data_IF_652331457610
#
_entry.id   IF_652331457610
#
_cell.length_a   1.000
_cell.length_b   1.000
_cell.length_c   1.000
_cell.angle_alpha   90.00
_cell.angle_beta   90.00
_cell.angle_gamma   90.00
#
_symmetry.space_group_name_H-M   'P 1'
#
loop_
_entity.id
_entity.type
_entity.pdbx_description
1 polymer ?
#
# COMPACT_ATOMS: atom_id res chain seq x y z
N UNK A 1 -7.55 27.04 -28.25
CA UNK A 1 -9.06 27.08 -27.83
C UNK A 1 -9.86 25.81 -27.22
N UNK A 2 -8.89 24.66 -27.22
CA UNK A 2 -9.25 23.35 -26.79
C UNK A 2 -9.45 23.09 -25.15
N UNK A 3 -8.78 24.41 -24.35
CA UNK A 3 -8.69 24.66 -22.61
C UNK A 3 -10.13 24.84 -22.13
N UNK A 4 -11.19 25.60 -22.77
CA UNK A 4 -11.96 26.41 -22.82
C UNK A 4 -13.49 25.17 -23.03
N UNK A 5 -13.78 24.10 -23.27
CA UNK A 5 -14.16 23.38 -23.76
C UNK A 5 -14.51 22.24 -22.96
N UNK A 6 -12.95 21.62 -22.63
CA UNK A 6 -13.03 20.80 -21.70
C UNK A 6 -13.81 21.32 -19.98
N UNK A 7 -13.64 22.62 -19.66
CA UNK A 7 -13.75 23.40 -18.80
C UNK A 7 -15.51 23.40 -18.63
N UNK A 8 -16.31 23.55 -19.64
CA UNK A 8 -17.67 23.52 -19.94
C UNK A 8 -18.67 22.16 -19.52
N UNK A 9 -17.86 21.15 -20.32
CA UNK A 9 -18.29 19.68 -20.25
C UNK A 9 -18.69 19.56 -18.81
N UNK A 10 -17.05 19.51 -18.46
CA UNK A 10 -16.99 19.32 -16.79
C UNK A 10 -17.78 19.98 -16.01
N UNK A 11 -17.89 21.46 -16.04
CA UNK A 11 -19.10 22.10 -15.09
C UNK A 11 -20.23 21.80 -15.17
N UNK A 12 -20.61 21.51 -16.16
CA UNK A 12 -22.38 20.59 -16.17
C UNK A 12 -22.60 19.11 -15.62
N UNK A 13 -21.56 18.63 -15.74
CA UNK A 13 -21.53 17.30 -15.12
C UNK A 13 -21.14 17.18 -13.82
N UNK A 14 -20.74 18.19 -13.74
CA UNK A 14 -19.59 17.83 -11.78
C UNK A 14 -20.93 18.36 -10.92
N UNK A 15 -21.62 18.94 -10.74
CA UNK A 15 -22.74 18.91 -9.75
C UNK A 15 -23.66 18.04 -9.41
N UNK A 16 -23.31 17.21 -10.48
CA UNK A 16 -24.10 15.70 -10.12
C UNK A 16 -23.18 14.94 -9.68
N UNK A 17 -21.62 14.69 -9.57
CA UNK A 17 -20.75 14.25 -9.51
C UNK A 17 -20.07 14.49 -7.85
N UNK A 18 -20.46 15.12 -7.67
CA UNK A 18 -19.91 16.24 -5.81
C UNK A 18 -20.16 14.72 -4.45
N UNK A 19 -21.72 14.25 -5.18
CA UNK A 19 -22.57 13.82 -3.45
C UNK A 19 -21.98 12.58 -3.05
N UNK A 20 -21.82 11.61 -4.23
CA UNK A 20 -21.72 10.27 -3.87
C UNK A 20 -21.55 9.08 -5.47
N UNK A 21 -21.48 8.04 -4.79
CA UNK A 21 -21.40 6.67 -5.79
C UNK A 21 -22.84 6.51 -6.25
N UNK A 22 -23.76 7.41 -5.73
CA UNK A 22 -25.54 7.25 -6.44
C UNK A 22 -25.24 8.40 -7.62
N UNK A 23 -23.97 9.35 -7.25
CA UNK A 23 -24.24 10.70 -8.47
C UNK A 23 -23.40 9.91 -9.60
N UNK A 24 -22.22 9.02 -9.51
CA UNK A 24 -21.69 8.43 -10.62
C UNK A 24 -22.66 8.07 -11.26
N UNK A 25 -23.11 6.95 -10.71
CA UNK A 25 -24.94 5.97 -11.37
C UNK A 25 -25.53 6.87 -11.98
N UNK A 26 -26.14 8.23 -11.28
CA UNK A 26 -26.86 9.13 -12.33
C UNK A 26 -26.10 8.96 -13.39
N UNK A 27 -24.84 9.63 -13.64
CA UNK A 27 -24.06 9.87 -15.26
C UNK A 27 -24.69 8.74 -16.13
N UNK A 28 -24.51 7.70 -15.68
CA UNK A 28 -24.88 6.45 -16.55
C UNK A 28 -26.39 6.20 -16.88
N UNK A 29 -27.52 7.15 -16.33
CA UNK A 29 -28.85 6.95 -16.45
C UNK A 29 -28.95 7.99 -17.28
N UNK A 30 -28.00 8.16 -17.99
CA UNK A 30 -28.28 9.68 -19.04
C UNK A 30 -29.61 9.43 -20.34
N UNK A 31 -29.55 7.70 -20.39
CA UNK A 31 -31.07 7.05 -21.26
C UNK A 31 -32.34 8.31 -21.45
N UNK A 32 -32.06 9.44 -20.12
CA UNK A 32 -33.55 9.65 -20.17
C UNK A 32 -33.54 11.10 -20.65
N UNK A 33 -32.09 11.91 -20.98
CA UNK A 33 -32.30 12.81 -21.71
C UNK A 33 -32.45 12.85 -23.44
N UNK A 34 -33.16 13.65 -23.74
CA UNK A 34 -33.82 13.55 -25.32
C UNK A 34 -32.62 13.17 -26.54
N UNK A 35 -31.39 14.18 -25.86
CA UNK A 35 -30.01 14.08 -27.24
C UNK A 35 -29.58 12.61 -27.39
N UNK A 36 -29.56 11.48 -26.03
CA UNK A 36 -29.65 10.45 -26.05
C UNK A 36 -30.56 9.06 -26.67
N UNK A 37 -31.71 9.91 -26.74
CA UNK A 37 -32.60 8.48 -26.98
C UNK A 37 -32.38 8.29 -28.58
N UNK A 38 -31.49 9.02 -29.67
CA UNK A 38 -31.27 9.00 -30.48
C UNK A 38 -30.45 8.19 -30.72
N UNK A 39 -29.25 7.90 -29.87
CA UNK A 39 -28.29 7.52 -29.57
C UNK A 39 -28.69 5.32 -30.01
N UNK A 40 -27.77 4.73 -30.59
CA UNK A 40 -27.69 3.08 -31.14
C UNK A 40 -27.07 2.94 -29.37
N UNK A 41 -27.37 1.68 -29.21
CA UNK A 41 -26.64 1.11 -27.50
C UNK A 41 -25.27 1.20 -27.71
N UNK A 42 -25.07 0.99 -28.38
CA UNK A 42 -23.28 1.24 -28.86
C UNK A 42 -22.65 2.29 -28.89
N UNK A 43 -23.25 3.39 -29.11
CA UNK A 43 -22.96 4.67 -29.04
C UNK A 43 -23.15 5.18 -27.93
N UNK A 44 -24.03 4.96 -27.04
CA UNK A 44 -24.33 5.79 -25.73
C UNK A 44 -23.28 4.44 -24.77
N UNK A 45 -23.10 3.47 -25.21
CA UNK A 45 -22.00 2.95 -24.76
C UNK A 45 -20.48 3.67 -24.54
N UNK A 46 -20.16 3.87 -25.79
CA UNK A 46 -18.82 4.60 -26.27
C UNK A 46 -19.06 5.87 -25.96
N UNK A 47 -20.21 6.58 -25.58
CA UNK A 47 -19.88 7.92 -24.70
C UNK A 47 -19.51 7.70 -23.53
N UNK A 48 -20.17 6.79 -22.41
CA UNK A 48 -20.28 6.38 -21.17
C UNK A 48 -18.53 6.51 -20.77
N UNK A 49 -18.64 5.06 -21.81
CA UNK A 49 -16.83 4.98 -21.68
C UNK A 49 -15.76 6.04 -21.89
N UNK A 50 -16.16 7.05 -22.40
CA UNK A 50 -15.49 8.25 -22.96
C UNK A 50 -16.02 9.21 -21.29
N UNK A 51 -16.88 9.88 -21.58
CA UNK A 51 -17.27 10.36 -20.01
C UNK A 51 -16.41 9.85 -18.73
N UNK A 52 -16.78 8.16 -18.54
CA UNK A 52 -16.09 7.42 -17.67
C UNK A 52 -13.91 8.12 -17.68
N UNK A 53 -13.95 8.01 -18.54
CA UNK A 53 -12.32 8.14 -18.78
C UNK A 53 -11.97 9.77 -18.37
N UNK A 54 -12.68 10.28 -18.76
CA UNK A 54 -12.14 11.93 -18.81
C UNK A 54 -12.23 12.42 -17.10
N UNK A 55 -13.55 11.53 -16.52
CA UNK A 55 -13.51 11.37 -14.87
C UNK A 55 -12.64 11.09 -14.23
N UNK A 56 -12.29 9.48 -14.53
CA UNK A 56 -11.07 8.92 -13.91
C UNK A 56 -9.34 9.60 -14.46
N UNK A 57 -9.64 10.87 -15.10
CA UNK A 57 -8.24 11.79 -15.27
C UNK A 57 -7.78 12.42 -14.13
N UNK A 58 -9.20 12.64 -13.61
CA UNK A 58 -8.69 13.91 -12.04
C UNK A 58 -8.06 13.23 -11.33
N UNK A 59 -7.84 11.74 -11.38
CA UNK A 59 -6.77 11.38 -10.59
C UNK A 59 -5.44 11.03 -11.67
N UNK A 60 -5.27 11.97 -12.13
CA UNK A 60 -3.97 11.91 -12.80
C UNK A 60 -3.38 13.38 -12.12
N UNK A 61 -4.06 14.07 -11.38
CA UNK A 61 -3.93 15.88 -11.18
C UNK A 61 -3.11 15.36 -9.97
N UNK A 62 -1.90 15.91 -9.88
CA UNK A 62 -0.99 15.56 -8.10
C UNK A 62 -2.03 15.74 -7.49
N UNK A 63 -1.65 14.94 -6.01
CA UNK A 63 -2.64 15.55 -4.50
C UNK A 63 -1.34 17.03 -4.11
N UNK A 64 -2.42 17.59 -3.59
CA UNK A 64 -1.24 18.64 -2.38
C UNK A 64 -0.62 17.64 -1.54
N UNK A 65 0.36 18.11 -0.92
CA UNK A 65 1.27 17.87 0.24
C UNK A 65 1.29 18.48 1.13
N UNK A 66 0.56 18.49 2.26
CA UNK A 66 0.13 19.07 3.37
C UNK A 66 1.94 18.23 4.78
N UNK A 67 2.46 19.54 4.52
CA UNK A 67 3.28 19.55 5.67
C UNK A 67 3.26 20.03 6.89
N UNK A 68 2.14 20.65 6.70
CA UNK A 68 1.45 21.48 8.24
C UNK A 68 0.36 21.54 8.92
N UNK A 69 -0.37 20.23 8.53
CA UNK A 69 -1.92 19.99 8.57
C UNK A 69 -2.12 20.46 9.73
N UNK A 70 -3.76 20.84 9.81
CA UNK A 70 -4.19 21.30 10.54
C UNK A 70 -5.04 20.57 11.67
N UNK A 71 -5.75 20.89 12.55
CA UNK A 71 -5.64 20.21 13.90
C UNK A 71 -6.99 18.91 13.82
N UNK A 72 -7.80 19.40 12.43
CA UNK A 72 -8.15 18.67 11.92
C UNK A 72 -8.23 16.70 11.61
N UNK A 73 -6.71 16.92 11.18
CA UNK A 73 -5.73 15.54 11.50
C UNK A 73 -5.04 15.35 12.63
N UNK A 74 -5.45 15.54 14.05
CA UNK A 74 -4.86 14.92 14.95
C UNK A 74 -5.32 14.09 15.75
N UNK A 75 -5.32 13.12 16.09
CA UNK A 75 -5.44 11.93 16.96
C UNK A 75 -6.74 12.20 17.47
N UNK A 76 -6.99 12.79 18.15
CA UNK A 76 -8.28 13.10 18.94
C UNK A 76 -10.21 13.46 17.69
N UNK A 77 -9.27 13.96 16.94
CA UNK A 77 -10.05 13.88 15.83
C UNK A 77 -10.59 12.97 14.85
N UNK A 78 -9.53 11.54 14.82
CA UNK A 78 -9.86 10.47 14.49
C UNK A 78 -10.64 9.21 15.15
N UNK A 79 -11.30 8.47 14.07
CA UNK A 79 -12.22 7.43 14.72
C UNK A 79 -11.61 5.94 13.97
N UNK A 80 -10.99 6.43 12.91
CA UNK A 80 -10.38 5.05 12.29
C UNK A 80 -8.53 5.20 12.01
N UNK A 81 -8.09 4.12 12.21
CA UNK A 81 -6.59 3.36 11.72
C UNK A 81 -6.67 2.53 10.89
N UNK A 82 -5.74 2.80 9.46
CA UNK A 82 -4.89 1.37 8.87
C UNK A 82 -3.58 1.59 8.75
N UNK A 83 -2.68 0.41 9.61
CA UNK A 83 -1.71 0.80 9.31
C UNK A 83 -1.18 0.35 7.99
N UNK A 84 -0.07 1.22 7.45
CA UNK A 84 0.33 1.41 5.98
C UNK A 84 2.01 1.06 6.17
N UNK A 85 2.38 1.60 6.61
CA UNK A 85 3.93 1.51 6.76
C UNK A 85 4.82 1.75 8.02
N UNK A 86 6.15 1.64 8.35
CA UNK A 86 7.06 2.49 8.94
C UNK A 86 8.13 1.89 8.10
N UNK A 87 9.15 3.10 8.86
CA UNK A 87 10.70 2.95 7.98
C UNK A 87 11.40 3.99 8.61
N UNK A 88 12.80 3.59 8.99
CA UNK A 88 13.79 4.63 9.78
C UNK A 88 14.95 4.59 8.68
N UNK A 89 14.85 6.27 8.96
CA UNK A 89 15.73 7.56 8.39
C UNK A 89 17.64 6.55 8.86
N UNK A 90 18.21 7.41 7.93
CA UNK A 90 20.15 7.49 8.50
C UNK A 90 20.13 8.14 9.23
N UNK A 91 19.55 9.12 9.47
CA UNK A 91 19.42 9.97 11.26
C UNK A 91 18.97 9.67 12.30
N UNK A 92 18.52 8.30 12.23
CA UNK A 92 17.59 7.85 13.27
C UNK A 92 15.92 8.02 13.44
N UNK A 93 15.87 8.72 12.95
CA UNK A 93 14.12 9.07 12.84
C UNK A 93 13.15 8.20 12.03
N UNK A 94 12.30 7.74 12.82
CA UNK A 94 11.30 6.37 12.26
C UNK A 94 10.05 7.27 12.07
N UNK A 95 9.60 6.73 11.21
CA UNK A 95 8.43 7.40 10.18
C UNK A 95 7.47 6.09 9.95
N UNK A 96 6.59 6.55 10.32
CA UNK A 96 5.09 5.80 10.36
C UNK A 96 4.29 6.20 9.29
N UNK A 97 3.40 5.81 8.72
CA UNK A 97 2.45 5.89 7.84
C UNK A 97 0.76 5.59 8.09
N UNK A 98 -0.03 5.92 8.25
CA UNK A 98 -1.27 5.17 7.88
C UNK A 98 -2.52 5.74 7.54
N UNK A 99 -4.05 5.47 7.32
CA UNK A 99 -5.19 5.92 6.16
C UNK A 99 -5.74 6.24 7.54
N UNK A 100 -6.73 7.66 7.53
CA UNK A 100 -7.71 7.77 8.30
C UNK A 100 -9.22 7.96 7.64
N UNK A 101 -9.97 8.29 8.20
CA UNK A 101 -11.29 8.55 8.16
C UNK A 101 -12.15 7.01 8.24
N UNK A 102 -11.54 6.38 7.02
CA UNK A 102 -12.31 4.62 6.61
C UNK A 102 -11.46 3.72 5.71
N UNK A 103 -11.55 2.53 5.52
CA UNK A 103 -10.78 1.68 4.23
C UNK A 103 -12.60 1.98 3.31
N UNK A 104 -12.63 3.35 2.55
CA UNK A 104 -13.28 3.44 1.98
C UNK A 104 -12.71 4.63 0.65
N UNK A 105 -13.96 5.38 0.09
CA UNK A 105 -13.40 6.07 -1.25
C UNK A 105 -12.81 8.08 -0.39
N UNK A 106 -13.49 7.63 0.71
CA UNK A 106 -12.76 9.06 1.60
C UNK A 106 -11.55 9.20 2.08
N UNK A 107 -10.77 7.94 2.06
CA UNK A 107 -9.69 7.94 3.01
C UNK A 107 -8.79 8.66 2.26
N UNK A 108 -7.68 9.09 3.56
CA UNK A 108 -6.28 9.86 3.36
C UNK A 108 -5.37 9.46 4.21
N UNK A 109 -3.85 9.65 3.90
CA UNK A 109 -2.49 9.49 4.24
C UNK A 109 -2.48 10.09 5.21
N UNK A 110 -1.98 9.70 6.59
CA UNK A 110 -1.15 10.78 7.60
C UNK A 110 -0.04 9.48 7.71
N UNK A 111 1.20 10.92 8.25
CA UNK A 111 2.18 10.43 8.54
C UNK A 111 2.75 11.23 9.71
N UNK A 112 3.32 9.99 10.52
CA UNK A 112 4.04 10.79 12.41
C UNK A 112 5.26 10.13 12.40
N UNK A 113 6.28 10.64 13.25
CA UNK A 113 7.58 10.55 13.38
C UNK A 113 7.97 10.40 14.97
N UNK A 114 9.21 9.64 14.85
CA UNK A 114 9.64 9.11 16.21
C UNK A 114 11.04 9.60 16.08
N UNK A 115 11.46 10.40 17.41
CA UNK A 115 12.99 10.55 17.38
C UNK A 115 13.15 9.49 18.58
N UNK A 116 12.94 9.03 19.50
CA UNK A 116 13.04 7.79 20.71
C UNK A 116 13.03 6.66 20.22
N UNK A 117 12.95 5.89 19.34
CA UNK A 117 13.00 4.65 18.93
C UNK A 117 11.53 4.12 19.33
N UNK A 118 10.36 4.96 18.85
CA UNK A 118 8.69 4.65 18.61
C UNK A 118 8.69 4.44 20.45
N UNK A 119 8.76 5.39 21.32
CA UNK A 119 8.56 5.16 22.56
C UNK A 119 7.47 6.40 22.93
N UNK A 120 7.76 7.86 22.00
CA UNK A 120 6.80 8.78 21.24
C UNK A 120 6.75 8.94 19.99
N UNK A 121 5.41 9.61 19.52
CA UNK A 121 5.40 10.01 18.36
C UNK A 121 4.67 11.60 18.49
N UNK A 122 5.37 12.14 16.90
CA UNK A 122 4.71 13.62 16.90
C UNK A 122 3.22 13.13 16.96
N UNK A 123 2.41 14.11 16.33
CA UNK A 123 1.09 14.48 16.11
C UNK A 123 1.20 14.72 13.87
N UNK A 124 0.56 14.09 13.96
CA UNK A 124 1.08 14.40 12.01
C UNK A 124 1.37 15.48 11.14
N UNK A 125 2.62 15.21 10.67
CA UNK A 125 3.29 16.23 10.12
C UNK A 125 3.35 16.33 9.06
N UNK A 126 2.74 14.95 8.12
CA UNK A 126 2.54 14.65 6.55
C UNK A 126 0.81 14.36 6.56
N UNK A 127 0.22 15.37 5.87
CA UNK A 127 -0.93 14.44 5.10
C UNK A 127 -1.08 14.58 3.66
N UNK A 128 -1.37 13.20 3.38
CA UNK A 128 -2.01 13.33 1.62
C UNK A 128 -3.57 13.20 1.30
N UNK A 129 -4.13 14.32 1.36
CA UNK A 129 -5.53 13.93 1.22
C UNK A 129 -6.07 14.44 0.06
N UNK A 130 -6.32 13.15 -0.97
CA UNK A 130 -7.20 13.67 -2.16
C UNK A 130 -7.70 14.26 -2.17
N UNK A 131 -8.61 14.98 -1.31
CA UNK A 131 -9.96 15.71 -1.34
C UNK A 131 -9.42 17.32 -1.59
N UNK A 132 -10.38 17.90 -2.47
CA UNK A 132 -9.53 18.98 -2.64
C UNK A 132 -11.05 20.22 -3.20
N UNK A 133 -11.34 21.28 -2.62
CA UNK A 133 -12.85 21.99 -3.16
C UNK A 133 -12.35 22.71 -4.73
N UNK A 134 -11.64 22.45 -5.49
CA UNK A 134 -11.05 22.82 -6.65
C UNK A 134 -11.46 21.52 -7.72
N UNK A 135 -11.33 20.49 -7.04
CA UNK A 135 -11.78 18.96 -7.63
C UNK A 135 -13.47 18.60 -7.19
N UNK A 136 -14.13 18.21 -7.84
CA UNK A 136 -15.68 18.64 -7.41
C UNK A 136 -16.30 16.89 -7.22
N UNK A 137 -15.08 15.83 -7.68
CA UNK A 137 -14.87 14.04 -7.12
C UNK A 137 -14.08 14.16 -6.05
N UNK A 138 -14.19 12.95 -4.82
CA UNK A 138 -13.51 12.99 -4.30
C UNK A 138 -12.28 11.91 -4.97
N UNK A 139 -10.79 12.26 -4.30
CA UNK A 139 -9.56 11.54 -5.02
C UNK A 139 -9.58 10.58 -3.71
N UNK A 140 -9.28 9.51 -3.65
CA UNK A 140 -8.72 8.29 -2.61
C UNK A 140 -7.35 8.28 -2.48
N UNK A 141 -6.72 8.30 -1.51
CA UNK A 141 -5.27 8.04 -1.25
C UNK A 141 -5.72 6.46 0.02
N UNK A 142 -5.43 5.64 -0.21
CA UNK A 142 -5.88 4.47 0.78
C UNK A 142 -4.33 3.60 0.76
N UNK A 143 -3.70 3.70 0.07
CA UNK A 143 -2.23 2.55 0.35
C UNK A 143 -0.98 3.47 0.28
N UNK A 144 0.06 3.06 0.34
CA UNK A 144 1.45 3.55 0.79
C UNK A 144 2.56 3.10 1.48
N UNK A 145 3.72 3.40 1.50
CA UNK A 145 4.73 2.81 1.98
C UNK A 145 6.12 3.44 1.69
N UNK A 146 6.59 3.75 3.01
CA UNK A 146 8.09 4.68 3.13
C UNK A 146 8.87 3.22 2.96
N UNK A 147 10.13 3.93 2.27
CA UNK A 147 11.54 3.17 1.82
C UNK A 147 12.46 3.95 2.24
N UNK A 148 13.46 3.84 2.87
CA UNK A 148 14.63 4.61 2.65
C UNK A 148 15.72 4.16 1.87
N UNK A 149 16.19 4.29 0.52
CA UNK A 149 16.70 3.80 -0.60
C UNK A 149 18.20 3.72 -0.14
N UNK A 150 19.62 2.89 -1.00
CA UNK A 150 20.67 2.58 -0.06
C UNK A 150 21.66 4.31 -0.07
N UNK A 151 21.16 5.37 -1.11
CA UNK A 151 21.79 7.05 -0.96
C UNK A 151 21.25 7.46 0.69
N UNK A 152 20.33 7.11 1.29
CA UNK A 152 19.78 7.45 2.65
C UNK A 152 18.41 8.90 2.19
N UNK A 153 18.14 8.86 1.18
CA UNK A 153 16.94 9.07 0.68
C UNK A 153 15.32 8.60 0.95
N UNK A 154 14.48 9.23 1.84
CA UNK A 154 13.34 9.01 1.98
C UNK A 154 12.66 9.03 1.16
N UNK A 155 11.83 7.47 0.27
CA UNK A 155 10.79 7.77 -0.54
C UNK A 155 9.29 7.57 0.36
N UNK A 156 8.41 8.14 0.11
CA UNK A 156 6.84 7.31 0.36
C UNK A 156 5.98 7.41 -1.14
N UNK A 157 5.84 6.15 -1.36
CA UNK A 157 5.17 5.74 -2.47
C UNK A 157 3.41 5.57 -1.79
N UNK A 158 2.65 5.72 -2.70
CA UNK A 158 0.89 5.93 -2.19
C UNK A 158 0.42 6.03 -3.52
N UNK A 159 -1.07 5.72 -3.66
CA UNK A 159 -1.83 5.48 -4.48
C UNK A 159 -2.77 6.34 -4.49
N UNK A 160 -3.23 7.13 -5.90
CA UNK A 160 -4.28 7.85 -5.87
C UNK A 160 -5.33 7.13 -6.73
N UNK A 161 -6.59 7.32 -6.45
CA UNK A 161 -7.47 6.74 -7.46
C UNK A 161 -8.80 8.10 -7.41
N UNK A 162 -9.75 7.21 -7.93
CA UNK A 162 -11.42 7.76 -7.75
C UNK A 162 -12.37 6.56 -7.66
N UNK A 163 -12.71 6.76 -6.37
CA UNK A 163 -13.80 5.92 -5.94
C UNK A 163 -13.34 4.16 -5.50
N UNK A 164 -12.27 4.21 -4.60
CA UNK A 164 -11.67 3.69 -4.10
C UNK A 164 -10.66 2.69 -5.17
N UNK A 165 -11.17 2.21 -6.62
CA UNK A 165 -10.08 2.10 -7.79
C UNK A 165 -11.07 2.00 -9.04
N UNK A 166 -10.93 2.84 -9.76
CA UNK A 166 -11.06 3.44 -11.00
C UNK A 166 -10.89 2.59 -12.04
N UNK A 167 -10.69 1.64 -11.65
CA UNK A 167 -10.12 0.54 -12.85
C UNK A 167 -8.70 0.86 -13.69
N UNK A 168 -8.24 2.07 -13.17
CA UNK A 168 -6.39 1.93 -13.48
C UNK A 168 -5.59 2.54 -12.63
N UNK A 169 -6.13 3.25 -11.73
CA UNK A 169 -5.07 3.40 -10.09
C UNK A 169 -4.19 4.62 -10.86
N UNK A 170 -3.30 5.02 -9.93
CA UNK A 170 -2.06 5.33 -10.00
C UNK A 170 -1.00 5.33 -9.13
N UNK A 171 0.21 4.83 -9.13
CA UNK A 171 1.26 4.92 -7.98
C UNK A 171 1.89 6.30 -8.12
N UNK A 172 1.85 6.59 -7.37
CA UNK A 172 2.54 8.01 -7.05
C UNK A 172 3.93 8.01 -5.89
N UNK A 173 4.76 8.97 -6.24
CA UNK A 173 6.08 8.82 -4.98
C UNK A 173 6.29 10.30 -4.77
N UNK A 174 6.59 10.67 -3.46
CA UNK A 174 7.46 11.97 -2.97
C UNK A 174 8.88 11.23 -2.08
N UNK A 175 9.53 12.07 -2.19
CA UNK A 175 10.96 11.97 -1.73
C UNK A 175 11.16 13.15 -0.90
N UNK A 176 12.20 12.48 0.25
CA UNK A 176 12.96 13.49 0.88
C UNK A 176 14.32 13.53 1.27
N UNK A 177 14.96 14.35 0.69
CA UNK A 177 16.86 14.53 0.84
C UNK A 177 17.30 14.49 2.59
N UNK A 178 16.11 14.97 2.91
CA UNK A 178 16.40 15.49 4.50
C UNK A 178 15.21 14.95 5.16
N UNK A 179 15.04 13.79 6.00
CA UNK A 179 13.94 13.44 6.50
C UNK A 179 14.23 13.34 7.75
N UNK A 180 15.31 13.44 8.50
CA UNK A 180 15.82 13.80 9.74
C UNK A 180 15.52 15.17 10.30
N UNK A 181 15.42 16.09 9.73
CA UNK A 181 15.53 17.41 9.66
C UNK A 181 13.98 18.09 10.35
N UNK A 182 13.85 19.15 11.54
CA UNK A 182 12.80 19.24 11.90
C UNK A 182 11.89 19.75 10.94
N UNK A 183 11.50 20.96 9.92
CA UNK A 183 11.11 20.51 8.78
C UNK A 183 11.65 20.01 7.58
N UNK A 184 11.23 18.63 6.85
CA UNK A 184 11.90 17.69 5.79
C UNK A 184 11.13 18.44 4.74
N UNK A 185 11.60 18.56 3.70
CA UNK A 185 10.94 18.99 2.38
C UNK A 185 10.77 17.95 1.67
N UNK A 186 10.01 18.25 1.01
CA UNK A 186 9.44 17.09 0.35
C UNK A 186 9.25 17.28 -0.92
N UNK A 187 9.40 16.31 -2.14
CA UNK A 187 9.77 16.73 -3.53
C UNK A 187 8.03 16.61 -4.00
N UNK A 188 8.20 17.40 -4.91
CA UNK A 188 6.40 17.31 -6.04
C UNK A 188 6.07 15.86 -6.16
N UNK A 189 5.12 15.66 -5.98
CA UNK A 189 4.44 13.82 -6.41
C UNK A 189 4.62 13.77 -7.81
N UNK A 190 5.50 12.39 -8.11
CA UNK A 190 6.16 12.12 -9.65
C UNK A 190 4.87 10.68 -9.74
N UNK A 191 3.90 10.99 -10.67
CA UNK A 191 3.65 9.28 -11.22
C UNK A 191 4.08 8.60 -11.42
N UNK A 192 4.13 7.45 -11.32
CA UNK A 192 5.09 6.05 -11.49
C UNK A 192 4.62 5.20 -12.45
N UNK A 193 3.23 4.45 -12.69
CA UNK A 193 2.57 3.48 -12.89
C UNK A 193 1.12 3.43 -12.62
N UNK A 194 0.47 2.76 -13.66
CA UNK A 194 -0.89 2.41 -12.95
C UNK A 194 -1.03 1.48 -11.78
N UNK A 195 -2.14 1.44 -11.02
CA UNK A 195 -2.00 0.42 -9.93
C UNK A 195 -1.67 1.23 -8.67
N UNK A 196 -1.52 0.37 -7.74
CA UNK A 196 -0.92 0.37 -6.49
C UNK A 196 0.22 -0.15 -6.10
N UNK A 197 0.63 -0.03 -4.83
CA UNK A 197 2.11 -0.70 -4.02
C UNK A 197 2.04 -0.54 -2.80
N UNK A 198 2.08 -1.92 -2.03
CA UNK A 198 1.83 -1.88 -0.44
C UNK A 198 2.95 -2.91 -0.14
N UNK A 199 4.55 -2.50 -0.38
CA UNK A 199 5.96 -2.99 -0.16
C UNK A 199 6.65 -2.57 -0.36
N UNK A 200 7.69 -2.59 0.41
CA UNK A 200 9.10 -1.81 0.46
C UNK A 200 9.79 -2.45 -1.44
N UNK A 201 10.48 -1.10 -1.78
CA UNK A 201 11.38 -1.63 -2.98
C UNK A 201 12.61 -3.00 -2.49
N UNK A 202 12.73 -4.12 -3.12
CA UNK A 202 14.06 -4.74 -3.27
C UNK A 202 14.85 -4.22 -4.05
N UNK A 203 16.11 -4.03 -3.78
CA UNK A 203 17.77 -3.77 -4.13
C UNK A 203 17.69 -4.95 -4.09
N UNK A 204 18.26 -5.14 -5.93
CA UNK A 204 18.98 -6.22 -6.38
C UNK A 204 20.61 -6.48 -6.11
N UNK A 205 20.97 -7.65 -5.82
CA UNK A 205 22.27 -7.61 -6.19
C UNK A 205 23.00 -6.98 -7.11
N UNK A 206 22.65 -6.57 -8.36
CA UNK A 206 22.82 -5.75 -9.77
C UNK A 206 22.98 -4.90 -9.36
N UNK A 207 22.41 -3.94 -8.20
CA UNK A 207 22.08 -2.48 -8.17
C UNK A 207 20.93 -2.00 -8.12
N UNK A 208 19.65 -2.98 -9.37
CA UNK A 208 18.26 -2.32 -9.55
C UNK A 208 17.24 -2.44 -8.97
N UNK A 209 16.59 -1.80 -8.42
CA UNK A 209 15.79 -1.84 -7.84
C UNK A 209 14.34 -2.26 -8.14
N UNK A 210 13.19 -2.91 -7.28
CA UNK A 210 12.44 -3.77 -7.97
C UNK A 210 11.64 -3.54 -6.69
N UNK A 211 10.07 -2.73 -7.81
CA UNK A 211 9.10 -2.30 -7.16
C UNK A 211 7.74 -3.32 -7.52
N UNK A 212 7.32 -3.98 -6.51
CA UNK A 212 6.35 -5.04 -6.84
C UNK A 212 4.90 -4.02 -6.82
N UNK A 213 4.10 -3.36 -8.32
CA UNK A 213 2.72 -2.87 -8.08
C UNK A 213 1.57 -3.86 -8.45
N UNK A 214 0.67 -4.09 -7.99
CA UNK A 214 -0.70 -4.43 -8.63
C UNK A 214 -1.75 -3.39 -9.37
N UNK A 215 -2.15 -3.99 -10.79
CA UNK A 215 -2.84 -3.47 -11.27
C UNK A 215 -4.24 -4.62 -10.46
N UNK A 216 -5.32 -4.21 -10.37
CA UNK A 216 -6.68 -5.26 -10.33
C UNK A 216 -7.17 -5.76 -11.30
N UNK A 217 -6.86 -7.07 -11.15
CA UNK A 217 -7.70 -7.89 -12.03
C UNK A 217 -9.07 -7.80 -12.28
N UNK A 218 -9.78 -6.83 -11.47
CA UNK A 218 -11.19 -6.40 -11.61
C UNK A 218 -10.94 -5.16 -12.01
N UNK A 219 -11.65 -4.72 -13.14
CA UNK A 219 -12.04 -3.28 -13.97
C UNK A 219 -12.11 -2.28 -13.47
N UNK A 220 -12.35 -2.31 -12.31
CA UNK A 220 -12.62 -0.63 -11.43
C UNK A 220 -13.84 -1.04 -10.35
N UNK A 221 -14.34 -0.57 -9.72
CA UNK A 221 -15.49 -0.61 -8.94
C UNK A 221 -16.78 0.44 -9.36
N UNK A 222 -17.92 -0.14 -9.56
CA UNK A 222 -19.04 1.02 -9.57
C UNK A 222 -18.70 1.35 -11.13
N UNK A 223 -18.87 2.84 -11.16
CA UNK A 223 -19.51 2.85 -12.91
C UNK A 223 -18.08 3.14 -13.35
N UNK A 224 -17.24 2.83 -12.82
CA UNK A 224 -15.41 2.75 -13.55
C UNK A 224 -15.58 1.49 -14.19
N UNK A 225 -16.16 0.08 -13.87
CA UNK A 225 -16.14 -1.35 -14.54
C UNK A 225 -16.42 -1.18 -15.89
N UNK A 226 -14.99 -1.66 -16.53
CA UNK A 226 -14.83 -1.84 -17.67
C UNK A 226 -14.25 -0.53 -18.73
N UNK A 227 -13.73 0.66 -17.91
CA UNK A 227 -13.23 1.49 -18.10
C UNK A 227 -12.43 1.47 -19.12
N UNK A 228 -11.46 1.11 -18.58
CA UNK A 228 -10.24 0.66 -19.44
C UNK A 228 -9.55 -0.99 -20.10
N UNK A 229 -10.41 -1.10 -20.94
CA UNK A 229 -9.64 -2.84 -21.35
C UNK A 229 -8.53 -2.74 -22.29
N UNK A 230 -8.10 -1.02 -22.09
CA UNK A 230 -6.53 -1.89 -22.90
C UNK A 230 -5.70 -1.88 -21.86
N UNK A 231 -5.95 -2.21 -20.94
CA UNK A 231 -5.36 -2.24 -18.99
C UNK A 231 -5.22 -3.84 -18.40
N UNK A 232 -5.88 -4.65 -19.22
CA UNK A 232 -6.23 -5.88 -19.23
C UNK A 232 -5.37 -6.99 -19.21
N UNK A 233 -4.39 -7.03 -19.74
CA UNK A 233 -3.39 -7.71 -20.44
C UNK A 233 -2.36 -7.30 -19.48
N UNK A 234 -2.31 -5.81 -18.84
CA UNK A 234 -0.97 -5.98 -17.38
C UNK A 234 -1.95 -5.92 -16.13
N UNK A 235 -2.92 -6.64 -15.82
CA UNK A 235 -3.79 -7.13 -14.51
C UNK A 235 -3.36 -7.94 -13.71
N UNK A 236 -2.81 -7.76 -12.41
CA UNK A 236 -1.83 -8.39 -12.14
C UNK A 236 -0.88 -7.88 -11.21
N UNK A 237 0.18 -8.51 -10.72
CA UNK A 237 1.89 -7.95 -10.00
C UNK A 237 2.81 -7.50 -11.09
N UNK A 238 2.86 -6.13 -11.51
CA UNK A 238 3.44 -5.67 -12.19
C UNK A 238 4.96 -5.22 -11.60
N UNK A 239 6.12 -5.94 -12.35
CA UNK A 239 7.26 -5.65 -12.19
C UNK A 239 7.86 -4.54 -12.67
N UNK A 240 7.74 -3.39 -11.48
CA UNK A 240 8.69 -2.42 -12.18
C UNK A 240 10.31 -2.45 -11.85
N UNK A 241 10.97 -1.85 -12.62
CA UNK A 241 12.40 -1.70 -12.09
C UNK A 241 13.25 -0.51 -12.73
N UNK A 242 13.98 -0.07 -11.94
CA UNK A 242 15.02 1.11 -11.99
C UNK A 242 16.04 0.66 -12.02
N UNK A 243 16.75 1.28 -13.05
CA UNK A 243 18.51 1.33 -12.71
C UNK A 243 19.25 2.56 -12.91
N UNK A 244 18.66 3.24 -12.54
CA UNK A 244 19.00 4.52 -11.95
C UNK A 244 18.25 5.74 -11.14
N UNK A 245 18.56 4.50 -9.91
CA UNK A 245 18.28 4.97 -8.60
C UNK A 245 16.97 5.86 -8.05
N UNK A 246 15.87 5.37 -8.87
CA UNK A 246 14.75 6.12 -9.22
C UNK A 246 14.08 6.63 -9.83
N UNK A 247 14.56 7.70 -10.70
CA UNK A 247 14.45 8.43 -11.71
C UNK A 247 13.20 8.27 -12.53
N UNK A 248 13.82 6.97 -12.84
CA UNK A 248 12.56 6.56 -14.09
C UNK A 248 12.24 4.93 -13.26
N UNK A 249 10.88 4.23 -13.85
CA UNK A 249 10.54 2.76 -13.31
C UNK A 249 10.11 2.24 -14.68
N UNK A 250 10.45 1.29 -15.03
CA UNK A 250 9.91 0.49 -16.54
C UNK A 250 9.62 -0.58 -15.90
N UNK A 251 8.31 -1.05 -16.73
CA UNK A 251 7.64 -2.58 -16.49
C UNK A 251 8.44 -3.48 -17.07
N UNK A 252 8.82 -4.65 -16.21
CA UNK A 252 9.48 -5.58 -16.66
C UNK A 252 9.13 -6.69 -17.07
N UNK A 253 8.09 -7.28 -15.99
CA UNK A 253 7.23 -8.44 -16.23
C UNK A 253 5.53 -8.81 -15.15
N UNK A 254 5.25 -9.42 -15.76
CA UNK A 254 3.91 -9.51 -14.85
C UNK A 254 3.55 -11.02 -14.86
N UNK A 255 3.01 -10.67 -13.47
CA UNK A 255 2.91 -12.11 -12.77
C UNK A 255 1.14 -12.18 -12.29
N UNK A 256 0.11 -12.99 -12.53
CA UNK A 256 -1.07 -12.93 -12.32
C UNK A 256 -1.30 -14.09 -11.20
N UNK A 257 -2.30 -14.36 -9.80
CA UNK A 257 -1.94 -14.97 -9.04
C UNK A 257 -3.84 -16.07 -9.34
N UNK A 258 -3.63 -16.85 -9.13
CA UNK A 258 -5.50 -17.57 -8.94
C UNK A 258 -6.14 -16.69 -7.36
N UNK A 259 -7.54 -16.96 -7.80
CA UNK A 259 -8.04 -16.59 -6.40
C UNK A 259 -7.27 -14.88 -5.56
N UNK A 260 -7.01 -14.19 -6.49
CA UNK A 260 -6.66 -12.57 -6.43
C UNK A 260 -7.45 -12.26 -5.12
N UNK A 261 -6.47 -11.09 -4.31
CA UNK A 261 -7.32 -10.33 -3.16
C UNK A 261 -6.56 -9.56 -2.86
N UNK A 262 -6.29 -8.12 -3.82
CA UNK A 262 -5.39 -6.96 -3.54
C UNK A 262 -3.99 -7.37 -3.70
N UNK A 263 -3.32 -8.44 -4.66
CA UNK A 263 -2.55 -9.22 -4.77
C UNK A 263 -0.94 -8.64 -3.37
N UNK A 264 -0.89 -7.80 -3.05
CA UNK A 264 0.59 -6.83 -2.04
C UNK A 264 1.55 -7.52 -1.81
N UNK A 265 1.74 -7.81 -2.77
CA UNK A 265 3.48 -8.51 -3.37
C UNK A 265 4.35 -8.33 -2.93
N UNK A 266 5.20 -8.90 -2.42
CA UNK A 266 6.63 -8.91 -2.14
C UNK A 266 7.76 -9.56 -2.64
N UNK A 267 8.49 -9.38 -3.27
CA UNK A 267 9.74 -9.74 -3.96
C UNK A 267 11.22 -9.81 -3.40
N UNK A 268 11.71 -10.71 -3.03
CA UNK A 268 12.71 -11.25 -2.58
C UNK A 268 13.85 -11.71 -3.13
N UNK A 269 15.24 -11.14 -3.31
CA UNK A 269 15.76 -12.23 -4.22
C UNK A 269 16.64 -13.05 -3.27
N UNK A 270 17.25 -14.37 -3.75
CA UNK A 270 17.12 -15.81 -3.10
C UNK A 270 18.95 -15.28 -2.99
N UNK A 271 19.23 -15.81 -2.51
CA UNK A 271 21.15 -16.54 -2.66
C UNK A 271 21.62 -16.74 -3.72
N UNK A 272 20.65 -17.57 -4.52
CA UNK A 272 21.05 -18.37 -5.91
C UNK A 272 20.82 -16.86 -6.72
N UNK A 273 20.32 -16.22 -6.50
CA UNK A 273 19.90 -14.44 -7.60
C UNK A 273 18.67 -15.19 -8.32
N UNK A 274 17.45 -16.13 -8.19
CA UNK A 274 16.38 -15.87 -8.44
C UNK A 274 15.40 -15.13 -7.61
N UNK A 275 14.00 -14.30 -8.01
CA UNK A 275 13.38 -13.82 -7.57
C UNK A 275 12.39 -14.92 -6.82
N UNK A 276 12.14 -14.53 -5.86
CA UNK A 276 10.81 -15.15 -5.32
C UNK A 276 9.61 -14.06 -4.91
N UNK A 277 8.66 -14.35 -5.34
CA UNK A 277 7.68 -13.00 -5.56
C UNK A 277 6.50 -14.10 -4.17
N UNK A 278 6.09 -13.49 -3.21
CA UNK A 278 4.68 -13.93 -2.59
C UNK A 278 3.57 -13.15 -2.86
N UNK A 279 2.12 -13.50 -3.03
CA UNK A 279 1.57 -12.39 -2.80
C UNK A 279 0.05 -13.46 -2.19
N UNK A 280 -0.32 -12.16 -1.62
CA UNK A 280 -1.86 -12.53 -0.53
C UNK A 280 -3.12 -12.86 -1.95
N UNK A 281 -3.75 -13.77 -1.62
CA UNK A 281 -4.65 -14.65 -2.16
C UNK A 281 -5.47 -14.54 -0.99
N UNK A 282 -7.06 -15.52 -1.90
CA UNK A 282 -8.28 -15.53 -0.58
C UNK A 282 -8.05 -16.81 -0.74
N UNK A 283 -7.07 -17.33 -0.60
CA UNK A 283 -6.75 -18.64 -0.12
C UNK A 283 -5.35 -18.92 0.52
N UNK A 284 -4.96 -17.44 0.60
CA UNK A 284 -3.55 -17.61 1.75
C UNK A 284 -2.37 -17.09 0.94
N UNK A 285 -1.18 -17.16 1.10
CA UNK A 285 -0.37 -16.89 0.18
C UNK A 285 0.41 -17.81 -0.74
N UNK A 286 0.24 -17.48 -1.70
CA UNK A 286 1.11 -18.34 -3.02
C UNK A 286 2.12 -17.38 -3.62
N UNK A 287 3.19 -18.49 -4.01
CA UNK A 287 4.48 -17.80 -4.14
C UNK A 287 4.81 -18.36 -5.86
N UNK A 288 5.59 -17.58 -6.58
CA UNK A 288 6.04 -17.24 -7.86
C UNK A 288 7.52 -17.35 -8.29
N UNK A 289 8.45 -17.60 -8.90
CA UNK A 289 9.86 -17.83 -9.06
C UNK A 289 10.25 -17.35 -9.79
N UNK A 290 11.29 -16.24 -10.37
CA UNK A 290 11.90 -15.44 -11.48
C UNK A 290 13.66 -15.98 -11.76
N UNK A 291 13.83 -16.73 -12.76
CA UNK A 291 14.97 -17.11 -12.84
C UNK A 291 16.22 -16.14 -13.64
N UNK A 292 15.10 -15.19 -13.91
CA UNK A 292 15.87 -13.80 -14.79
C UNK A 292 15.29 -12.65 -14.30
N UNK A 293 15.39 -12.03 -13.28
CA UNK A 293 15.58 -10.72 -12.89
C UNK A 293 13.94 -9.96 -13.04
N UNK A 294 13.17 -10.99 -13.08
CA UNK A 294 11.60 -10.05 -13.10
C UNK A 294 10.88 -10.41 -13.85
N UNK A 295 12.05 -11.30 -15.67
CA UNK A 295 11.02 -10.46 -16.68
C UNK A 295 9.95 -12.22 -17.27
N UNK A 296 10.73 -13.25 -16.47
CA UNK A 296 9.37 -14.50 -16.37
C UNK A 296 9.23 -14.79 -15.22
N UNK A 297 8.31 -15.69 -14.88
CA UNK A 297 7.86 -16.03 -13.68
C UNK A 297 7.40 -17.45 -13.88
N UNK A 298 7.43 -18.43 -12.69
CA UNK A 298 6.76 -19.85 -12.91
C UNK A 298 5.50 -19.43 -12.47
N UNK A 299 4.58 -20.79 -12.91
CA UNK A 299 2.95 -20.70 -12.22
C UNK A 299 2.59 -20.65 -10.67
N UNK A 300 1.76 -19.73 -10.09
CA UNK A 300 1.88 -19.69 -8.97
C UNK A 300 1.75 -20.86 -8.36
N UNK A 301 1.88 -21.54 -6.85
CA UNK A 301 1.86 -22.64 -6.17
C UNK A 301 1.62 -22.00 -4.55
N UNK A 302 1.06 -22.42 -4.16
CA UNK A 302 1.13 -21.96 -2.10
C UNK A 302 2.65 -22.47 -1.94
N UNK A 303 3.26 -21.79 -1.12
CA UNK A 303 4.46 -21.99 -0.65
C UNK A 303 4.94 -23.43 -0.24
N UNK A 304 6.10 -23.56 -0.55
CA UNK A 304 6.59 -25.19 -0.53
C UNK A 304 6.55 -25.48 1.77
N UNK A 305 6.79 -24.27 2.22
CA UNK A 305 6.88 -24.59 3.19
C UNK A 305 5.76 -24.62 4.15
N UNK A 306 3.95 -24.53 3.31
CA UNK A 306 2.80 -24.78 3.85
C UNK A 306 2.41 -23.66 4.51
N UNK A 307 2.73 -22.30 4.68
CA UNK A 307 2.76 -21.17 5.62
C UNK A 307 1.34 -21.11 5.55
N UNK A 308 0.31 -21.33 6.21
CA UNK A 308 -1.00 -20.89 6.13
C UNK A 308 -1.61 -19.40 7.12
N UNK A 309 -1.86 -18.71 6.19
CA UNK A 309 -2.48 -17.32 6.66
C UNK A 309 -3.68 -17.28 5.97
N UNK A 310 -4.59 -16.41 6.34
CA UNK A 310 -6.07 -15.82 5.88
C UNK A 310 -5.87 -15.15 4.76
N UNK A 311 -6.68 -14.54 4.52
CA UNK A 311 -6.86 -13.37 2.91
C UNK A 311 -6.39 -11.59 3.79
N UNK A 312 -5.31 -11.68 4.35
CA UNK A 312 -4.58 -10.83 4.73
C UNK A 312 -3.19 -9.91 4.50
N UNK A 313 -2.81 -9.21 4.81
CA UNK A 313 -1.41 -8.44 3.90
C UNK A 313 -0.31 -9.42 5.11
N UNK A 314 0.60 -9.87 4.77
CA UNK A 314 1.41 -10.66 5.62
C UNK A 314 3.18 -9.72 5.27
N UNK A 315 3.89 -10.01 5.45
CA UNK A 315 5.54 -9.33 5.72
C UNK A 315 6.42 -10.24 5.29
N UNK A 316 7.56 -10.22 4.60
CA UNK A 316 8.49 -11.09 4.53
C UNK A 316 9.56 -9.85 3.55
N UNK A 317 11.02 -10.10 4.53
CA UNK A 317 11.89 -9.27 4.22
C UNK A 317 13.47 -9.93 4.21
N UNK A 318 13.81 -9.71 3.75
CA UNK A 318 15.68 -10.41 4.70
C UNK A 318 15.96 -9.30 4.94
N UNK A 319 16.56 -9.79 6.26
CA UNK A 319 17.21 -9.61 7.05
C UNK A 319 19.04 -8.94 6.73
N UNK A 320 19.89 -8.45 7.57
CA UNK A 320 21.13 -8.06 7.68
C UNK A 320 21.96 -9.13 7.71
N UNK A 321 21.74 -10.58 8.42
CA UNK A 321 22.24 -11.31 8.86
C UNK A 321 21.96 -12.62 8.06
N UNK A 322 21.17 -12.02 6.82
CA UNK A 322 20.96 -12.94 5.76
C UNK A 322 19.59 -13.97 5.71
N UNK A 323 19.04 -13.95 6.67
CA UNK A 323 17.98 -14.76 6.91
C UNK A 323 16.75 -14.23 6.72
N UNK A 324 15.82 -14.62 5.76
CA UNK A 324 14.53 -14.14 5.87
C UNK A 324 13.28 -14.24 6.98
N UNK A 325 13.03 -12.71 7.33
CA UNK A 325 11.51 -12.47 8.16
C UNK A 325 10.48 -12.82 7.66
N UNK A 326 9.89 -13.52 8.64
CA UNK A 326 8.18 -13.32 7.89
C UNK A 326 7.28 -13.05 9.40
N UNK A 327 6.69 -12.05 8.72
CA UNK A 327 5.21 -11.83 9.73
C UNK A 327 4.16 -12.42 9.21
N UNK A 328 3.32 -12.85 9.87
CA UNK A 328 1.62 -13.41 9.45
C UNK A 328 0.49 -14.03 10.64
N UNK A 329 -0.18 -13.71 10.19
CA UNK A 329 -1.46 -13.79 11.55
C UNK A 329 -1.27 -15.64 11.93
N UNK A 330 -1.60 -16.18 12.75
CA UNK A 330 -1.68 -17.09 13.74
C UNK A 330 -0.34 -17.71 14.07
N UNK A 331 -0.48 -18.24 15.80
CA UNK A 331 0.31 -18.64 16.66
C UNK A 331 1.30 -19.45 15.79
N UNK A 332 0.86 -20.23 14.94
CA UNK A 332 1.79 -21.55 14.74
C UNK A 332 1.93 -21.26 12.75
N UNK A 333 3.04 -21.81 12.48
CA UNK A 333 3.60 -21.80 10.92
C UNK A 333 2.11 -22.07 9.53
N UNK A 334 1.85 -23.43 10.50
CA UNK A 334 0.83 -24.44 9.37
C UNK A 334 -0.44 -24.04 10.01
N UNK A 335 -0.90 -22.74 10.60
CA UNK A 335 -2.14 -22.29 11.32
C UNK A 335 -2.46 -21.25 11.29
N UNK A 336 -3.86 -20.94 10.69
CA UNK A 336 -4.61 -19.34 11.46
C UNK A 336 -5.84 -19.58 11.80
N UNK A 337 -6.28 -18.89 12.53
CA UNK A 337 -7.78 -18.51 13.35
C UNK A 337 -8.23 -17.37 12.50
N UNK A 338 -8.10 -16.71 11.08
CA UNK A 338 -8.54 -15.97 10.55
C UNK A 338 -7.53 -14.07 10.70
N UNK A 339 -7.91 -13.23 11.01
CA UNK A 339 -6.85 -12.06 11.18
C UNK A 339 -6.86 -11.88 12.64
N UNK A 340 -6.06 -13.03 12.78
CA UNK A 340 -6.00 -13.30 14.46
C UNK A 340 -4.46 -13.38 14.98
N UNK A 341 -4.06 -12.42 16.22
CA UNK A 341 -2.76 -13.27 16.56
C UNK A 341 -1.20 -12.77 15.44
N UNK A 342 0.25 -12.45 15.75
CA UNK A 342 0.76 -12.28 14.82
C UNK A 342 1.86 -12.85 15.16
N UNK A 343 2.59 -13.47 14.56
CA UNK A 343 3.72 -14.78 14.68
C UNK A 343 5.52 -14.38 13.82
N UNK A 344 6.52 -13.95 14.70
CA UNK A 344 7.63 -13.71 13.22
C UNK A 344 8.22 -15.65 13.37
N UNK A 345 8.66 -15.24 12.09
CA UNK A 345 9.38 -16.78 11.87
C UNK A 345 10.82 -16.13 10.94
N UNK A 346 11.83 -17.38 11.58
CA UNK A 346 12.77 -16.53 10.41
C UNK A 346 13.45 -18.01 9.58
N UNK A 347 13.79 -17.56 8.21
CA UNK A 347 14.33 -18.53 7.57
C UNK A 347 15.60 -18.39 7.27
N UNK A 348 16.36 -19.27 7.31
CA UNK A 348 17.86 -19.60 6.69
C UNK A 348 18.35 -20.36 5.38
N UNK A 349 17.30 -20.98 4.81
CA UNK A 349 17.19 -21.41 3.49
C UNK A 349 16.26 -21.37 2.89
N UNK A 350 16.45 -19.77 2.49
CA UNK A 350 15.48 -18.92 1.54
C UNK A 350 14.04 -19.11 1.80
N UNK A 351 13.21 -19.31 2.33
CA UNK A 351 12.00 -19.78 2.61
C UNK A 351 11.88 -21.35 2.79
N UNK A 352 12.41 -22.09 2.58
CA UNK A 352 11.96 -23.78 2.31
C UNK A 352 11.82 -23.95 3.91
N UNK A 353 12.37 -23.61 5.12
CA UNK A 353 11.76 -23.61 6.36
C UNK A 353 12.22 -22.54 7.34
N UNK A 354 10.78 -22.96 7.85
CA UNK A 354 10.98 -21.41 8.96
C UNK A 354 11.47 -21.86 10.16
N UNK A 355 11.78 -21.04 11.42
CA UNK A 355 12.08 -21.56 12.86
C UNK A 355 11.52 -20.21 13.53
N UNK A 356 11.24 -20.49 14.70
CA UNK A 356 11.06 -19.47 15.64
C UNK A 356 9.38 -19.96 15.93
N UNK A 357 9.06 -18.36 15.56
CA UNK A 357 7.51 -18.75 16.46
C UNK A 357 7.08 -17.46 17.16
N UNK A 358 7.95 -16.57 17.46
CA UNK A 358 7.34 -15.58 18.75
C UNK A 358 6.26 -14.99 18.11
N UNK A 359 5.38 -14.95 19.05
CA UNK A 359 3.83 -14.54 19.01
C UNK A 359 3.92 -12.97 19.52
N UNK A 360 4.31 -11.74 18.50
CA UNK A 360 4.20 -10.12 18.83
C UNK A 360 2.84 -10.29 19.23
N UNK A 361 1.90 -10.16 19.03
CA UNK A 361 0.55 -9.99 19.34
C UNK A 361 -0.48 -11.16 19.30
N UNK A 362 -1.14 -11.52 20.40
CA UNK A 362 -1.75 -12.50 21.35
C UNK A 362 -3.66 -12.47 20.73
N UNK A 363 -3.70 -10.88 20.34
CA UNK A 363 -5.13 -10.46 20.04
C UNK A 363 -5.43 -10.89 18.76
N UNK A 364 -6.92 -10.49 18.79
CA UNK A 364 -7.78 -10.61 17.54
C UNK A 364 -7.69 -9.26 17.10
N UNK A 365 -8.46 -9.75 15.41
CA UNK A 365 -8.49 -8.43 14.58
C UNK A 365 -7.19 -7.46 14.69
N UNK A 366 -6.15 -8.30 14.63
CA UNK A 366 -4.86 -7.79 14.01
C UNK A 366 -4.28 -7.95 12.78
N UNK A 367 -4.10 -6.85 12.33
CA UNK A 367 -3.77 -6.58 10.63
C UNK A 367 -2.61 -5.69 10.43
N UNK A 368 -2.39 -6.14 8.82
CA UNK A 368 -1.24 -5.18 7.98
C UNK A 368 0.24 -4.70 8.51
N UNK A 369 0.83 -5.66 8.71
CA UNK A 369 1.90 -5.65 8.90
C UNK A 369 2.69 -5.36 8.37
N UNK A 370 3.90 -4.14 8.57
CA UNK A 370 5.03 -3.42 7.94
C UNK A 370 6.23 -3.50 8.85
N UNK A 371 7.35 -3.66 8.12
CA UNK A 371 8.58 -3.36 9.09
C UNK A 371 9.87 -2.67 8.57
N UNK A 372 10.97 -2.80 9.84
CA UNK A 372 12.37 -2.56 9.13
C UNK A 372 13.58 -2.93 10.21
N UNK A 373 14.07 -3.40 9.79
CA UNK A 373 15.58 -4.05 10.82
C UNK A 373 16.05 -2.68 11.29
N UNK A 374 16.68 -2.05 12.45
CA UNK A 374 17.49 -1.32 12.35
C UNK A 374 19.34 -1.72 12.67
N UNK A 375 20.23 -0.36 12.78
CA UNK A 375 21.59 -0.65 12.39
C UNK A 375 22.07 -2.01 13.46
N UNK A 376 21.37 -2.08 14.46
CA UNK A 376 21.70 -3.03 16.26
C UNK A 376 21.17 -4.22 15.81
N UNK A 377 20.50 -4.40 14.87
CA UNK A 377 19.94 -5.92 14.73
C UNK A 377 18.54 -5.53 15.39
N UNK A 378 18.00 -4.62 15.80
CA UNK A 378 16.52 -4.21 16.14
C UNK A 378 15.54 -4.81 15.09
N UNK A 379 14.29 -5.35 14.95
CA UNK A 379 13.59 -5.54 14.30
C UNK A 379 12.04 -4.99 14.22
N UNK A 380 11.66 -4.02 13.88
CA UNK A 380 10.58 -2.85 14.42
C UNK A 380 9.07 -3.28 12.92
N UNK A 381 7.89 -3.96 13.56
CA UNK A 381 7.11 -3.99 13.08
C UNK A 381 6.15 -3.23 13.67
N UNK A 382 5.39 -2.64 12.50
CA UNK A 382 4.04 -1.77 13.25
C UNK A 382 3.15 -2.73 12.21
N UNK A 383 1.55 -2.92 12.66
CA UNK A 383 0.48 -3.05 12.46
C UNK A 383 -0.78 -2.55 13.25
N UNK A 384 -1.97 -2.82 12.75
CA UNK A 384 -3.32 -2.20 13.06
C UNK A 384 -3.67 -3.46 14.13
N UNK A 385 -4.49 -2.89 15.23
CA UNK A 385 -5.02 -3.51 15.63
C UNK A 385 -6.94 -3.15 15.90
N UNK A 386 -7.83 -3.46 15.46
CA UNK A 386 -9.15 -3.37 15.70
C UNK A 386 -9.58 -2.18 15.10
N UNK A 387 -9.15 -1.95 13.87
CA UNK A 387 -9.01 -0.47 13.15
C UNK A 387 -9.77 0.40 13.24
N UNK A 388 -11.20 0.26 13.81
CA UNK A 388 -11.97 1.49 14.36
C UNK A 388 -12.82 1.13 15.12
N UNK A 389 -12.64 1.20 16.39
CA UNK A 389 -11.77 2.56 17.06
C UNK A 389 -10.29 1.63 17.90
N UNK A 390 -9.71 1.30 16.78
CA UNK A 390 -8.43 0.46 17.26
C UNK A 390 -7.06 1.68 17.33
N UNK A 391 -6.28 0.98 17.20
CA UNK A 391 -4.92 1.81 17.23
C UNK A 391 -3.95 1.30 16.47
N UNK A 392 -2.46 1.70 15.57
CA UNK A 392 -1.44 1.59 14.96
C UNK A 392 -0.55 1.01 16.18
N UNK A 393 -0.38 -0.51 16.44
CA UNK A 393 0.35 -1.34 17.30
C UNK A 393 1.76 -0.76 16.84
N UNK A 394 3.04 -1.27 17.67
CA UNK A 394 4.71 -1.26 17.33
C UNK A 394 5.12 -2.27 18.07
N UNK A 395 6.01 -3.13 17.62
CA UNK A 395 6.43 -4.42 18.33
C UNK A 395 8.42 -3.97 18.17
N UNK A 396 8.79 -4.30 18.65
CA UNK A 396 10.64 -4.43 18.71
C UNK A 396 10.70 -5.35 19.60
N UNK A 397 11.61 -5.94 18.00
CA UNK A 397 12.31 -7.39 18.48
C UNK A 397 13.50 -7.80 18.19
N UNK A 398 14.53 -9.10 18.38
CA UNK A 398 15.46 -9.56 17.94
C UNK A 398 15.59 -10.78 17.46
N UNK A 399 16.33 -11.14 16.31
CA UNK A 399 16.25 -12.47 15.91
C UNK A 399 16.24 -13.50 16.82
N UNK A 400 17.49 -13.23 17.78
CA UNK A 400 17.32 -13.76 19.34
C UNK A 400 16.16 -14.67 19.86
N UNK A 401 15.03 -13.15 19.87
CA UNK A 401 13.31 -13.45 20.28
C UNK A 401 12.49 -14.59 19.77
N UNK A 402 12.93 -14.12 18.16
CA UNK A 402 11.94 -14.93 17.10
C UNK A 402 13.06 -16.01 17.60
N UNK A 403 14.01 -16.81 17.73
CA UNK A 403 14.07 -17.99 17.70
C UNK A 403 14.53 -18.65 19.36
N UNK A 404 13.62 -17.49 20.02
CA UNK A 404 13.72 -18.20 21.53
C UNK A 404 11.92 -18.30 21.90
N UNK A 405 11.38 -17.95 20.79
CA UNK A 405 9.52 -17.95 20.56
C UNK A 405 9.35 -16.71 22.27
N UNK A 406 9.96 -16.33 22.90
CA UNK A 406 10.15 -15.51 24.01
C UNK A 406 10.97 -14.11 23.82
N UNK A 407 10.79 -13.22 24.40
CA UNK A 407 11.82 -12.19 24.50
C UNK A 407 12.43 -12.23 25.37
N UNK A 408 13.63 -12.05 24.68
CA UNK A 408 14.95 -12.70 25.68
C UNK A 408 16.02 -11.49 25.83
N UNK A 409 15.57 -10.63 24.57
CA UNK A 409 16.65 -9.08 24.23
C UNK A 409 16.28 -8.30 25.60
N UNK A 410 16.64 -7.17 26.17
CA UNK A 410 16.60 -5.90 26.98
C UNK A 410 15.62 -5.09 26.40
N UNK A 411 15.78 -5.13 25.12
CA UNK A 411 15.54 -3.60 24.59
C UNK A 411 13.99 -3.94 23.57
N UNK A 412 13.78 -5.38 23.73
CA UNK A 412 12.94 -6.19 22.89
C UNK A 412 11.49 -5.22 24.17
N UNK A 413 10.22 -4.82 23.34
CA UNK A 413 9.17 -4.54 23.80
C UNK A 413 7.86 -5.05 22.51
N UNK A 414 6.60 -5.25 23.01
CA UNK A 414 5.32 -5.94 22.25
C UNK A 414 4.37 -5.02 22.64
N UNK A 415 3.65 -4.96 21.37
CA UNK A 415 2.26 -4.13 21.44
C UNK A 415 2.33 -2.83 22.16
N UNK A 416 3.69 -1.93 22.04
CA UNK A 416 3.38 -0.60 22.05
C UNK A 416 2.56 0.00 21.13
N UNK A 417 1.73 1.11 22.25
CA UNK A 417 0.70 2.17 21.10
C UNK A 417 1.62 3.04 20.54
N UNK A 418 1.89 3.38 18.63
CA UNK A 418 2.34 4.25 18.38
C UNK A 418 0.98 5.84 17.78
N UNK A 419 -0.19 5.24 17.10
CA UNK A 419 -1.18 5.85 17.48
C UNK A 419 -2.97 5.59 17.58
N UNK A 420 -2.76 6.40 18.37
CA UNK A 420 -4.54 5.74 19.06
C UNK A 420 -5.82 6.47 19.06
N UNK A 421 -6.54 6.61 17.85
CA UNK A 421 -7.86 7.36 17.36
C UNK A 421 -8.43 7.97 19.00
N UNK A 422 -9.06 9.12 19.44
CA UNK A 422 -9.49 9.52 20.26
C UNK A 422 -11.20 9.49 20.18
N UNK A 423 -11.44 9.82 19.39
CA UNK A 423 -12.68 10.34 18.74
C UNK A 423 -13.73 8.87 18.30
N UNK A 424 -14.76 8.62 19.05
CA UNK A 424 -15.57 7.77 19.42
C UNK A 424 -16.44 7.86 17.83
N UNK A 425 -16.84 6.88 16.54
CA UNK A 425 -17.51 7.19 15.83
C UNK A 425 -19.21 7.27 16.07
N UNK A 426 -19.79 8.44 15.95
CA UNK A 426 -21.38 8.49 16.27
C UNK A 426 -22.05 7.77 15.23
#
# INVERSE_FOLDING_TARGET
>A
MNKLIIFFCVVFVLPCLAQNDRDLRKVRNLKHEAKFQKMSAAELKDYETKLMRQVADLALIPPEINTSPLPEYDYDTQHYVMSLTIERTPGGRIWLAWIGECDCPSSYLLAASSDDNGETWSKPRLVIDGRSSAIPIQRTVIIGNFWTDPTGKLWLFFDQTLNHFDGRGGLWAITSDNPDDENPVWSAPKRISHGAMLSKPTVLSTGEWVLPSYLLQNEGFGPFKGTFPELDPYRGVNVLVSTDQGESWKLRGIRTFPNPDWHEAMIVEKNDGQLWMTARTRKGIMESFSPDKGYTWSEPDFTAADIQHPSSRFFVRRLSSGRLLLIKNGAALHKHEGRNQFSAWLSEDDGKTWKGGLVIDDRNKVTYPDGFEAPDGTIYITYDHNRGPGEIALAKFTEADILAGRLVSPQSKLKMTAVRPLKKKK
#
